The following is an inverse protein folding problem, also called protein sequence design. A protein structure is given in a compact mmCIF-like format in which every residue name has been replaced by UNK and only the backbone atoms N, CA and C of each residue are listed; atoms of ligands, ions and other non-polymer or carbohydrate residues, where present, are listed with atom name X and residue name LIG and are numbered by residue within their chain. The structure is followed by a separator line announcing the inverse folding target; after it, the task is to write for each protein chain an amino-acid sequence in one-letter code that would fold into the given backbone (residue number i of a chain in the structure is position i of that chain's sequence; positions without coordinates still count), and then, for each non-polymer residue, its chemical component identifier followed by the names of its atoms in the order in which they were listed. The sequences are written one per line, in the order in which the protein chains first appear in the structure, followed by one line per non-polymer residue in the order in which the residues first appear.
data_IF_993710351113
#
_entry.id   IF_993710351113
#
_cell.length_a   1.000
_cell.length_b   1.000
_cell.length_c   1.000
_cell.angle_alpha   90.00
_cell.angle_beta   90.00
_cell.angle_gamma   90.00
#
_symmetry.space_group_name_H-M   'P 1'
#
loop_
_entity.id
_entity.type
_entity.pdbx_description
1 polymer ?
#
# COMPACT_ATOMS: atom_id res chain seq x y z
N UNK A 1 -64.17 -22.51 -51.86
CA UNK A 1 -64.68 -23.47 -51.34
C UNK A 1 -64.64 -24.31 -49.95
N UNK A 2 -64.96 -23.93 -49.18
CA UNK A 2 -65.30 -24.56 -48.02
C UNK A 2 -64.74 -25.64 -47.42
N UNK A 3 -64.63 -26.25 -46.46
CA UNK A 3 -64.99 -26.37 -45.11
C UNK A 3 -63.87 -26.39 -43.84
N UNK A 4 -63.72 -26.18 -43.12
CA UNK A 4 -64.27 -25.84 -41.39
C UNK A 4 -63.69 -27.27 -41.08
N UNK A 5 -62.95 -26.75 -39.74
CA UNK A 5 -62.74 -27.48 -38.62
C UNK A 5 -62.46 -29.02 -37.92
N UNK A 6 -61.84 -30.04 -37.53
CA UNK A 6 -62.06 -30.39 -36.19
C UNK A 6 -60.88 -30.78 -35.44
N UNK A 7 -61.06 -30.49 -34.39
CA UNK A 7 -59.98 -30.81 -32.99
C UNK A 7 -59.99 -31.96 -32.56
N UNK A 8 -58.38 -32.26 -32.15
CA UNK A 8 -57.84 -33.31 -31.17
C UNK A 8 -57.51 -32.81 -30.30
N UNK A 9 -57.17 -32.65 -29.14
CA UNK A 9 -56.41 -32.59 -28.26
C UNK A 9 -55.40 -33.33 -27.40
N UNK A 10 -54.58 -32.87 -26.54
CA UNK A 10 -53.92 -33.43 -25.21
C UNK A 10 -52.46 -33.63 -26.02
N UNK A 11 -51.46 -33.87 -25.75
CA UNK A 11 -50.94 -33.80 -24.47
C UNK A 11 -49.66 -33.26 -24.34
N UNK A 12 -49.67 -32.15 -22.83
CA UNK A 12 -48.50 -31.61 -22.60
C UNK A 12 -47.29 -32.11 -21.50
N UNK A 13 -46.59 -32.94 -21.84
CA UNK A 13 -45.15 -33.55 -21.11
C UNK A 13 -44.36 -32.75 -20.44
N UNK A 14 -45.34 -31.99 -18.92
CA UNK A 14 -44.48 -30.94 -18.38
C UNK A 14 -43.13 -31.78 -17.52
N UNK A 15 -41.93 -32.10 -18.27
CA UNK A 15 -40.99 -32.78 -17.69
C UNK A 15 -40.58 -31.59 -16.84
N UNK A 16 -40.73 -31.59 -15.18
CA UNK A 16 -39.99 -31.39 -13.85
C UNK A 16 -38.41 -31.76 -13.93
N UNK A 17 -38.07 -31.08 -14.97
CA UNK A 17 -36.03 -31.08 -14.87
C UNK A 17 -35.71 -30.49 -13.11
N UNK A 18 -35.92 -30.84 -11.92
CA UNK A 18 -35.17 -30.58 -10.93
C UNK A 18 -33.57 -30.60 -11.01
N UNK A 19 -33.30 -29.80 -11.46
CA UNK A 19 -31.85 -29.31 -11.97
C UNK A 19 -31.35 -29.70 -10.01
N UNK A 20 -31.01 -30.23 -9.48
CA UNK A 20 -29.65 -30.36 -8.35
C UNK A 20 -28.47 -29.88 -8.89
N UNK A 21 -28.79 -28.25 -8.42
CA UNK A 21 -27.77 -27.77 -8.21
C UNK A 21 -26.41 -28.35 -7.09
N UNK A 22 -25.62 -28.51 -7.36
CA UNK A 22 -24.30 -29.40 -6.43
C UNK A 22 -23.67 -28.13 -5.86
N UNK A 23 -24.56 -27.74 -4.73
CA UNK A 23 -23.49 -26.87 -3.53
C UNK A 23 -22.40 -27.33 -3.20
N UNK A 24 -21.53 -26.64 -4.51
CA UNK A 24 -19.98 -26.99 -3.65
C UNK A 24 -19.87 -26.58 -2.37
N UNK A 25 -19.28 -27.27 -1.54
CA UNK A 25 -19.23 -27.00 -0.02
C UNK A 25 -17.88 -25.84 0.03
N UNK A 26 -18.46 -24.69 0.11
CA UNK A 26 -16.98 -23.65 0.31
C UNK A 26 -15.90 -24.03 1.34
N UNK A 27 -14.79 -24.43 0.23
CA UNK A 27 -13.32 -25.14 1.15
C UNK A 27 -12.93 -23.74 1.97
N UNK A 28 -13.07 -24.71 3.30
CA UNK A 28 -12.72 -23.90 4.69
C UNK A 28 -11.47 -23.34 4.21
N UNK A 29 -10.76 -21.49 4.28
CA UNK A 29 -9.75 -21.14 4.55
C UNK A 29 -8.88 -21.72 5.43
N UNK A 30 -7.57 -22.42 4.60
CA UNK A 30 -6.97 -22.94 5.18
C UNK A 30 -5.90 -21.74 6.31
N UNK A 31 -6.00 -21.68 7.86
CA UNK A 31 -4.76 -20.80 8.20
C UNK A 31 -3.07 -20.93 8.84
N UNK A 32 -2.27 -20.50 8.13
CA UNK A 32 -1.26 -20.95 8.45
C UNK A 32 -0.18 -21.64 7.09
N UNK A 33 0.70 -22.06 7.56
CA UNK A 33 1.67 -22.54 6.53
C UNK A 33 2.79 -21.76 5.84
N UNK A 34 3.33 -22.39 4.94
CA UNK A 34 4.34 -21.66 4.08
C UNK A 34 4.45 -21.44 2.82
N UNK A 35 4.38 -20.10 2.39
CA UNK A 35 3.85 -19.48 1.38
C UNK A 35 4.81 -19.24 0.24
N UNK A 36 5.15 -20.51 -0.77
CA UNK A 36 6.43 -20.64 -1.48
C UNK A 36 5.87 -19.44 -2.12
N UNK A 37 6.62 -18.65 -2.74
CA UNK A 37 6.49 -17.36 -4.04
C UNK A 37 7.84 -17.16 -4.88
N UNK A 38 7.30 -17.27 -6.22
CA UNK A 38 8.70 -17.17 -7.02
C UNK A 38 8.34 -15.81 -7.61
N UNK A 39 9.70 -15.35 -7.32
CA UNK A 39 10.25 -14.02 -8.11
C UNK A 39 11.34 -14.26 -9.36
N UNK A 40 10.71 -14.35 -10.36
CA UNK A 40 11.94 -14.36 -11.71
C UNK A 40 12.81 -13.27 -12.03
N UNK A 41 13.54 -12.82 -10.55
CA UNK A 41 14.42 -11.36 -10.67
C UNK A 41 15.47 -11.56 -9.60
N UNK A 42 16.99 -11.17 -9.90
CA UNK A 42 17.85 -10.50 -8.84
C UNK A 42 17.37 -9.65 -8.19
N UNK A 43 17.31 -9.38 -6.39
CA UNK A 43 17.10 -8.13 -6.16
C UNK A 43 18.63 -7.26 -6.67
N UNK A 44 18.48 -6.16 -6.32
CA UNK A 44 19.57 -5.42 -6.41
C UNK A 44 20.04 -4.88 -5.63
N UNK A 45 19.40 -4.09 -4.77
CA UNK A 45 19.43 -4.18 -3.08
C UNK A 45 18.17 -3.98 -2.57
N UNK A 46 17.74 -4.10 -1.01
CA UNK A 46 16.46 -3.50 -0.34
C UNK A 46 16.26 -2.67 -0.44
N UNK A 47 16.69 -1.42 -0.80
CA UNK A 47 16.21 -0.23 -0.44
C UNK A 47 15.19 0.79 -1.27
N UNK A 48 13.88 0.63 -0.65
CA UNK A 48 12.75 1.28 -1.19
C UNK A 48 13.11 2.52 -1.83
N UNK A 49 13.85 3.40 -1.75
CA UNK A 49 13.91 4.56 -2.15
C UNK A 49 14.45 4.77 -3.42
N UNK A 50 15.31 3.65 -3.88
CA UNK A 50 16.13 3.89 -4.80
C UNK A 50 15.66 2.86 -6.11
N UNK A 51 15.08 1.55 -5.53
CA UNK A 51 14.99 0.71 -6.26
C UNK A 51 13.93 0.68 -7.22
N UNK A 52 13.72 0.20 -7.99
CA UNK A 52 12.08 0.41 -8.96
C UNK A 52 11.63 -0.46 -9.59
N UNK A 53 12.31 -1.67 -9.10
CA UNK A 53 11.48 -3.14 -9.95
C UNK A 53 11.07 -3.83 -8.94
N UNK A 54 10.05 -5.15 -9.80
CA UNK A 54 9.26 -6.22 -9.00
C UNK A 54 9.88 -7.18 -7.96
N UNK A 55 11.28 -7.33 -9.00
CA UNK A 55 12.31 -7.90 -8.36
C UNK A 55 12.40 -7.59 -6.71
N UNK A 56 12.35 -6.58 -6.92
CA UNK A 56 12.79 -6.12 -4.78
C UNK A 56 11.42 -6.18 -4.39
N UNK A 57 10.74 -5.62 -4.78
CA UNK A 57 9.42 -5.20 -4.12
C UNK A 57 8.57 -6.34 -3.68
N UNK A 58 8.53 -7.29 -4.81
CA UNK A 58 7.96 -8.29 -4.08
C UNK A 58 8.08 -8.64 -2.84
N UNK A 59 9.29 -9.22 -3.23
CA UNK A 59 10.04 -10.09 -1.70
C UNK A 59 10.27 -9.11 -0.70
N UNK A 60 10.52 -7.86 -0.82
CA UNK A 60 10.90 -7.05 0.26
C UNK A 60 9.89 -5.89 0.92
N UNK A 61 8.56 -5.85 0.07
CA UNK A 61 7.41 -5.17 1.00
C UNK A 61 6.92 -5.62 2.27
N UNK A 62 6.98 -7.13 2.03
CA UNK A 62 6.18 -7.59 3.35
C UNK A 62 6.66 -7.34 5.06
N UNK A 63 8.56 -6.63 4.76
CA UNK A 63 9.20 -6.32 6.18
C UNK A 63 8.95 -4.98 6.43
N UNK A 64 8.42 -4.24 5.24
CA UNK A 64 8.04 -2.94 5.37
C UNK A 64 6.71 -1.89 5.42
N UNK A 65 6.57 -0.70 6.40
CA UNK A 65 5.06 -0.67 6.04
C UNK A 65 5.42 0.81 5.41
N UNK A 66 3.67 1.56 5.16
CA UNK A 66 4.64 2.79 4.43
C UNK A 66 2.95 3.91 5.32
N UNK A 67 3.24 5.12 4.99
CA UNK A 67 2.25 5.97 5.58
C UNK A 67 0.96 5.84 5.22
N UNK A 68 -0.01 5.38 4.04
CA UNK A 68 -0.57 5.13 3.53
C UNK A 68 -0.18 4.12 2.48
N UNK A 69 -1.27 3.18 2.06
CA UNK A 69 -0.98 2.31 1.02
C UNK A 69 -2.91 2.44 0.07
N UNK A 70 -2.85 1.29 -1.58
CA UNK A 70 -3.27 1.42 -1.78
C UNK A 70 -4.73 0.28 -1.05
N UNK A 71 -5.61 0.17 -0.99
CA UNK A 71 -6.40 -0.70 0.09
C UNK A 71 -6.34 -2.33 -0.91
N UNK A 72 -6.11 -2.75 0.19
CA UNK A 72 -5.72 -4.57 -0.01
C UNK A 72 -7.36 -4.90 -0.26
N UNK A 73 -8.33 -5.01 -0.08
CA UNK A 73 -9.85 -5.49 -0.05
C UNK A 73 -10.19 -4.48 -1.69
N UNK A 74 -9.70 -3.66 -2.27
CA UNK A 74 -10.53 -3.16 -3.20
C UNK A 74 -9.11 -2.78 -4.13
N UNK A 75 -7.98 -4.05 -4.47
CA UNK A 75 -6.63 -2.94 -5.07
C UNK A 75 -6.92 -2.92 -6.83
N UNK A 76 -7.98 -3.05 -7.07
CA UNK A 76 -7.91 -2.64 -8.34
C UNK A 76 -8.49 -1.01 -8.50
N UNK A 77 -8.81 -0.61 -7.42
CA UNK A 77 -9.11 0.56 -7.98
C UNK A 77 -7.90 2.03 -7.39
N UNK A 78 -7.75 2.73 -8.35
CA UNK A 78 -6.58 3.64 -8.40
C UNK A 78 -6.80 4.98 -7.65
N UNK A 79 -7.89 5.18 -6.59
CA UNK A 79 -7.78 5.64 -5.80
C UNK A 79 -8.19 5.54 -4.48
N UNK A 80 -8.49 4.16 -4.57
CA UNK A 80 -8.94 3.90 -3.00
C UNK A 80 -7.46 3.56 -2.13
N UNK A 81 -7.42 4.32 -1.35
CA UNK A 81 -6.36 4.20 -0.28
C UNK A 81 -6.68 4.52 1.34
N UNK A 82 -5.39 3.38 1.82
CA UNK A 82 -6.01 3.85 3.15
C UNK A 82 -4.82 3.77 4.08
N UNK A 83 -4.81 3.94 5.30
CA UNK A 83 -4.03 4.26 6.15
C UNK A 83 -2.68 3.09 6.70
N UNK A 84 -1.56 2.95 6.42
CA UNK A 84 -1.15 1.92 7.23
C UNK A 84 -0.88 2.02 8.05
N UNK A 85 0.37 2.94 8.46
CA UNK A 85 1.35 3.49 9.76
C UNK A 85 0.50 5.04 10.57
N UNK A 86 -0.46 5.97 9.57
CA UNK A 86 -1.51 6.53 10.41
C UNK A 86 -2.85 5.68 10.97
N UNK A 87 -3.47 6.12 11.52
CA UNK A 87 -4.53 6.42 12.09
C UNK A 87 -5.81 7.02 11.17
N UNK A 88 -7.26 6.54 11.80
CA UNK A 88 -7.96 6.86 10.47
C UNK A 88 -7.94 7.31 9.35
N UNK A 89 -8.96 7.50 8.41
CA UNK A 89 -8.83 7.98 6.85
C UNK A 89 -7.73 8.54 6.12
N UNK A 90 -7.52 8.63 5.19
CA UNK A 90 -6.75 9.30 4.23
C UNK A 90 -6.93 10.87 3.89
N UNK A 91 -6.17 11.91 5.07
CA UNK A 91 -6.74 12.83 4.99
C UNK A 91 -7.13 13.70 3.49
N UNK A 92 -7.88 14.46 3.98
CA UNK A 92 -7.79 15.23 2.70
C UNK A 92 -7.41 16.88 2.63
N UNK A 93 -6.91 17.39 1.86
CA UNK A 93 -6.23 18.50 1.45
C UNK A 93 -7.13 19.54 2.36
N UNK A 94 -6.46 20.12 3.20
CA UNK A 94 -6.75 21.29 4.27
C UNK A 94 -6.29 23.02 3.06
N UNK A 95 -6.63 23.79 3.59
CA UNK A 95 -5.99 25.37 3.02
C UNK A 95 -6.13 25.24 1.60
N UNK A 96 -7.63 24.98 1.07
CA UNK A 96 -7.48 25.01 -0.93
C UNK A 96 -6.66 23.45 -1.15
N UNK A 97 -6.23 22.80 -0.50
CA UNK A 97 -5.19 21.41 -0.83
C UNK A 97 -4.01 21.47 -0.77
N UNK A 98 -3.37 22.36 0.30
CA UNK A 98 -1.89 22.60 0.41
C UNK A 98 -1.55 21.94 1.51
N UNK A 99 -2.10 21.44 2.39
CA UNK A 99 -2.07 21.00 3.85
C UNK A 99 -2.88 19.95 3.90
N UNK A 100 -1.70 18.57 4.62
CA UNK A 100 -1.84 17.31 4.61
C UNK A 100 -1.39 16.77 6.03
N UNK A 101 -2.51 16.80 7.26
CA UNK A 101 -2.38 16.25 8.39
C UNK A 101 -2.49 15.14 8.23
N UNK A 102 -1.59 14.08 8.86
CA UNK A 102 -2.00 12.63 9.46
C UNK A 102 -1.18 12.66 10.94
N UNK A 103 -2.38 11.45 11.27
CA UNK A 103 -2.00 11.16 12.70
C UNK A 103 -1.16 9.59 12.97
N UNK A 104 0.21 9.72 13.29
CA UNK A 104 0.62 8.91 13.42
C UNK A 104 0.20 7.23 14.41
N UNK A 105 0.36 6.09 13.77
CA UNK A 105 -0.35 5.34 15.26
C UNK A 105 0.77 4.98 15.82
N UNK A 106 -0.27 4.85 17.14
CA UNK A 106 1.13 4.59 18.28
C UNK A 106 1.22 3.19 18.50
N UNK A 107 2.06 2.37 19.11
CA UNK A 107 2.55 1.37 19.62
C UNK A 107 3.25 0.19 18.64
N UNK A 108 3.30 0.91 17.62
CA UNK A 108 4.07 0.29 16.06
C UNK A 108 5.39 0.48 16.67
N UNK A 109 6.66 -0.59 16.45
CA UNK A 109 8.09 -1.00 16.60
C UNK A 109 8.57 -1.55 15.10
N UNK A 110 9.81 -1.00 15.28
CA UNK A 110 10.79 -1.49 14.32
C UNK A 110 11.42 -3.09 14.70
N UNK A 111 11.66 -3.92 13.78
CA UNK A 111 12.08 -4.81 14.03
C UNK A 111 13.12 -5.55 15.07
N UNK A 112 13.99 -4.32 15.04
CA UNK A 112 15.02 -4.10 16.47
C UNK A 112 14.15 -3.50 17.73
N UNK A 113 12.87 -3.50 18.03
CA UNK A 113 11.98 -3.18 18.77
C UNK A 113 12.03 -1.86 19.38
N UNK A 114 12.59 -1.08 18.85
CA UNK A 114 12.58 0.50 19.48
C UNK A 114 11.07 1.15 18.38
N UNK A 115 10.28 2.06 18.60
CA UNK A 115 9.66 2.68 19.05
C UNK A 115 9.29 3.48 17.54
N UNK A 116 8.67 3.53 16.72
CA UNK A 116 8.59 3.97 15.70
C UNK A 116 7.35 5.59 15.62
N UNK A 117 7.49 6.32 15.21
CA UNK A 117 7.03 7.62 15.31
C UNK A 117 6.96 8.67 14.32
N UNK A 118 6.61 9.85 14.64
CA UNK A 118 5.98 10.73 13.41
C UNK A 118 7.38 11.64 13.04
N UNK A 119 8.64 11.36 13.43
CA UNK A 119 9.89 11.68 13.58
C UNK A 119 10.59 10.61 12.48
N UNK A 120 10.14 9.35 12.59
CA UNK A 120 10.61 8.29 11.70
C UNK A 120 10.06 8.34 9.99
N UNK A 121 9.10 8.71 10.16
CA UNK A 121 7.76 9.21 9.24
C UNK A 121 8.45 10.41 8.08
N UNK A 122 8.66 11.33 9.27
CA UNK A 122 9.68 12.68 8.83
C UNK A 122 10.87 12.18 8.00
N UNK A 123 11.45 11.63 8.50
CA UNK A 123 13.41 11.29 7.94
C UNK A 123 13.27 10.66 6.73
N UNK A 124 12.06 9.92 6.92
CA UNK A 124 11.56 9.05 5.29
C UNK A 124 11.50 10.22 4.42
N UNK A 125 10.25 10.48 4.52
CA UNK A 125 9.86 11.67 3.51
C UNK A 125 10.85 12.60 3.18
N UNK A 126 11.66 12.97 4.25
CA UNK A 126 13.04 14.21 3.76
C UNK A 126 13.43 13.48 2.95
N UNK A 127 14.38 11.76 3.25
CA UNK A 127 15.05 11.68 2.29
C UNK A 127 14.86 11.29 0.65
N UNK A 128 13.12 11.22 0.86
CA UNK A 128 12.82 10.87 -0.52
C UNK A 128 12.73 12.06 -1.29
N UNK A 129 11.68 13.54 -0.77
CA UNK A 129 11.57 14.64 -1.22
C UNK A 129 12.70 15.33 -1.41
N UNK A 130 13.59 15.49 -0.04
CA UNK A 130 14.59 16.39 0.02
C UNK A 130 15.83 15.50 0.41
N UNK A 131 16.87 15.09 -0.90
CA UNK A 131 17.76 13.64 -0.40
C UNK A 131 18.64 14.22 -0.29
N UNK A 132 19.81 13.98 0.86
CA UNK A 132 21.02 14.98 0.43
C UNK A 132 21.90 14.87 -0.80
N UNK A 133 22.92 15.52 -1.02
CA UNK A 133 23.60 15.52 -2.48
C UNK A 133 24.33 14.03 -2.40
N UNK A 134 24.17 13.62 -3.44
CA UNK A 134 24.45 12.18 -3.09
C UNK A 134 23.88 11.44 -3.29
N UNK A 135 22.33 11.51 -2.45
CA UNK A 135 21.48 10.04 -2.21
C UNK A 135 20.99 10.50 -3.31
N UNK A 136 20.49 9.57 -3.95
CA UNK A 136 19.37 9.31 -4.94
C UNK A 136 17.92 8.75 -4.20
N UNK A 137 16.79 9.04 -5.04
CA UNK A 137 15.75 8.95 -4.70
C UNK A 137 14.98 8.54 -5.98
N UNK A 138 14.49 7.48 -6.20
CA UNK A 138 13.65 7.21 -7.28
C UNK A 138 12.25 7.70 -7.44
N UNK A 139 11.84 8.71 -6.02
CA UNK A 139 10.60 8.79 -5.71
C UNK A 139 10.44 10.56 -5.96
N UNK A 140 11.98 11.07 -6.20
CA UNK A 140 11.85 12.65 -5.84
C UNK A 140 11.00 13.52 -6.73
N UNK A 141 11.01 12.79 -8.25
CA UNK A 141 10.24 13.63 -9.33
C UNK A 141 8.75 14.04 -9.30
N UNK A 142 8.27 12.79 -7.94
CA UNK A 142 6.84 13.06 -7.44
C UNK A 142 6.20 14.08 -6.80
N UNK A 143 7.33 14.31 -6.20
CA UNK A 143 6.85 15.71 -4.88
C UNK A 143 7.03 16.77 -4.81
N UNK A 144 7.19 17.35 -6.48
CA UNK A 144 7.76 18.34 -6.54
C UNK A 144 6.65 19.51 -5.49
N UNK A 145 5.52 19.26 -5.78
CA UNK A 145 4.54 19.97 -4.90
C UNK A 145 4.91 20.31 -3.24
N UNK A 146 5.71 19.35 -2.69
CA UNK A 146 6.01 19.34 -0.95
C UNK A 146 6.94 20.50 -1.32
N UNK A 147 6.54 21.32 -0.48
CA UNK A 147 7.75 22.80 -0.12
C UNK A 147 8.16 22.55 1.49
N UNK A 148 7.38 21.23 2.43
CA UNK A 148 8.10 21.36 3.72
C UNK A 148 7.32 20.41 4.14
N UNK A 149 8.01 19.11 5.32
CA UNK A 149 6.88 18.48 6.26
C UNK A 149 7.55 18.10 7.35
N UNK A 150 6.88 18.71 8.72
CA UNK A 150 6.98 18.78 9.98
C UNK A 150 6.62 17.47 10.72
N UNK A 151 7.09 16.88 12.00
CA UNK A 151 6.43 16.65 12.98
C UNK A 151 6.34 16.80 13.94
N UNK A 152 5.25 17.86 14.31
CA UNK A 152 5.32 19.18 16.13
C UNK A 152 5.70 17.89 17.14
N UNK A 153 5.10 16.61 17.06
CA UNK A 153 5.02 15.85 18.05
C UNK A 153 5.31 14.36 17.76
N UNK A 154 5.42 13.67 17.91
CA UNK A 154 5.70 12.07 17.58
C UNK A 154 4.41 11.45 17.19
N UNK A 155 3.00 12.00 16.70
CA UNK A 155 2.05 11.48 16.40
C UNK A 155 1.55 12.20 15.36
N UNK A 156 1.63 13.31 14.93
CA UNK A 156 1.67 14.36 14.02
C UNK A 156 2.50 14.42 12.73
N UNK A 157 2.15 14.16 11.76
CA UNK A 157 3.09 14.50 10.30
C UNK A 157 2.27 15.47 9.91
N UNK A 158 2.91 16.55 8.94
CA UNK A 158 2.33 17.28 8.35
C UNK A 158 3.02 17.67 6.91
N UNK A 159 2.62 17.31 5.90
CA UNK A 159 3.24 17.99 4.39
C UNK A 159 2.70 19.06 4.19
N UNK A 160 3.05 20.06 4.19
CA UNK A 160 2.86 21.61 2.66
C UNK A 160 3.54 21.60 1.68
N UNK A 161 2.18 21.76 0.70
CA UNK A 161 2.19 21.79 -0.59
C UNK A 161 2.61 23.19 -0.99
N UNK A 162 3.16 23.52 -2.46
CA UNK A 162 3.76 24.92 -2.76
C UNK A 162 2.19 25.21 -3.96
N UNK A 163 1.74 24.30 -4.04
CA UNK A 163 0.53 24.59 -4.95
C UNK A 163 -0.64 23.06 -4.72
N UNK A 164 -1.92 23.00 -4.90
CA UNK A 164 -3.00 21.91 -4.97
C UNK A 164 -2.45 21.07 -6.03
N UNK A 165 -2.63 19.45 -5.47
CA UNK A 165 -2.68 18.65 -6.53
C UNK A 165 -2.87 17.52 -6.55
N UNK A 166 -3.87 16.92 -7.76
CA UNK A 166 -4.33 15.44 -7.21
C UNK A 166 -2.96 14.67 -7.19
N UNK A 167 -2.05 14.59 -7.60
CA UNK A 167 -1.11 13.36 -7.40
C UNK A 167 -0.11 13.34 -6.06
N UNK A 168 -0.56 14.41 -5.28
CA UNK A 168 -0.01 14.10 -4.32
C UNK A 168 -0.36 12.30 -3.35
N UNK A 169 -1.22 12.60 -2.89
CA UNK A 169 -2.16 11.39 -2.20
C UNK A 169 -1.41 9.98 -2.83
N UNK A 170 -1.34 9.76 -4.48
CA UNK A 170 -1.15 8.87 -5.35
C UNK A 170 0.45 9.07 -4.89
N UNK A 171 1.14 9.71 -4.66
CA UNK A 171 2.26 9.90 -4.64
C UNK A 171 3.23 9.46 -3.41
N UNK A 172 2.58 9.56 -2.43
CA UNK A 172 2.53 9.02 -1.07
C UNK A 172 2.35 7.71 -0.61
N UNK A 173 1.40 6.98 -1.43
CA UNK A 173 0.50 5.54 -1.18
C UNK A 173 1.63 4.70 -2.34
N UNK A 174 2.86 5.05 -2.40
CA UNK A 174 3.84 4.44 -3.62
C UNK A 174 4.20 3.43 -2.56
N UNK A 175 3.99 1.71 -3.00
CA UNK A 175 4.12 1.05 -2.03
C UNK A 175 5.67 0.59 -2.23
N UNK A 176 7.12 1.75 -2.33
CA UNK A 176 8.45 1.85 -2.05
C UNK A 176 8.78 2.69 -1.05
N UNK A 177 7.59 3.61 -0.72
CA UNK A 177 7.86 4.64 0.30
C UNK A 177 8.06 4.02 1.81
N UNK A 178 8.59 3.22 1.91
CA UNK A 178 9.34 2.60 2.93
C UNK A 178 9.31 3.26 3.95
N UNK A 179 9.24 3.01 5.58
CA UNK A 179 9.30 3.70 6.38
C UNK A 179 10.47 3.15 7.18
N UNK A 180 11.82 4.00 7.40
CA UNK A 180 13.14 3.61 7.80
C UNK A 180 12.67 4.31 9.05
N UNK A 181 13.57 3.67 10.33
CA UNK A 181 13.93 4.33 11.32
C UNK A 181 14.95 5.17 11.25
N UNK A 182 14.68 6.72 11.60
CA UNK A 182 15.42 7.84 11.75
C UNK A 182 16.95 7.22 12.41
N UNK A 183 17.06 6.83 13.07
CA UNK A 183 18.05 6.40 13.77
C UNK A 183 19.05 5.83 12.93
N UNK A 184 18.48 4.93 11.84
CA UNK A 184 19.58 3.86 11.08
C UNK A 184 19.88 4.85 10.16
N UNK A 185 18.97 5.98 9.25
CA UNK A 185 19.91 7.30 8.71
C UNK A 185 20.81 8.21 8.83
N UNK A 186 20.59 7.90 10.51
CA UNK A 186 21.36 8.91 11.01
C UNK A 186 22.55 8.41 11.34
N UNK A 187 22.78 7.07 11.66
CA UNK A 187 23.73 6.63 12.35
C UNK A 187 24.27 5.94 11.62
N UNK A 188 23.96 5.14 11.02
CA UNK A 188 24.56 3.87 9.65
C UNK A 188 24.44 4.45 8.06
N UNK A 189 23.57 6.05 8.06
CA UNK A 189 24.01 6.59 6.64
C UNK A 189 23.04 5.75 5.32
N UNK A 190 22.60 6.87 4.62
CA UNK A 190 21.54 6.80 3.62
C UNK A 190 21.69 5.29 2.94
N UNK A 191 22.80 4.51 2.61
CA UNK A 191 22.94 3.34 1.88
C UNK A 191 23.00 2.15 2.68
N UNK A 192 22.73 2.25 3.68
CA UNK A 192 22.69 1.20 4.69
C UNK A 192 21.31 0.10 4.37
N UNK A 193 20.24 0.49 3.90
CA UNK A 193 19.05 0.05 3.78
C UNK A 193 19.13 -0.67 2.11
N UNK A 194 20.52 -0.91 1.44
CA UNK A 194 20.83 -1.48 0.66
C UNK A 194 21.33 -2.88 0.50
N UNK A 195 21.39 -3.22 1.84
CA UNK A 195 22.01 -4.50 2.52
C UNK A 195 21.27 -5.12 3.60
N UNK A 196 20.44 -4.23 4.40
CA UNK A 196 19.90 -4.53 5.53
C UNK A 196 18.49 -4.04 5.47
N UNK A 197 17.99 -4.57 6.61
CA UNK A 197 16.40 -4.66 6.63
C UNK A 197 16.24 -4.39 8.77
N UNK A 198 15.18 -3.21 8.58
CA UNK A 198 14.45 -2.82 9.93
C UNK A 198 13.56 -2.13 9.68
N UNK A 199 12.44 -2.96 9.57
CA UNK A 199 10.85 -2.79 9.00
C UNK A 199 9.97 -2.20 10.30
N UNK A 200 9.18 -2.18 10.01
CA UNK A 200 7.59 -2.12 10.85
C UNK A 200 6.73 -3.31 10.17
N UNK A 201 7.04 -4.08 9.15
CA UNK A 201 6.39 -4.70 8.34
C UNK A 201 6.08 -5.96 9.54
N UNK A 202 5.02 -6.78 9.20
CA UNK A 202 4.47 -8.26 9.82
C UNK A 202 5.73 -9.32 9.79
N UNK A 203 6.70 -9.57 8.90
CA UNK A 203 7.54 -10.33 8.63
C UNK A 203 9.31 -9.40 8.94
N UNK A 204 9.94 -10.44 9.65
CA UNK A 204 11.31 -10.52 10.23
C UNK A 204 12.36 -11.29 9.36
N UNK A 205 13.62 -11.22 8.95
CA UNK A 205 14.63 -11.91 8.70
C UNK A 205 15.45 -12.58 9.98
#
# INVERSE_FOLDING_TARGET
MKITYSRLAISVAVGVGVAMAAFSPAQAIKKGGVLNFVVGSKIPSYDGHIETTFGMIHPIKPFYSTLIRVNPNNPSSPTDFVCDVCEGDVPKGEEGGTLFKFKIRQGIKFHDGSPMTAQDVKATFDKVVFPPKGVASARKAYFKAVKSITAPDDTTLIFKLSFPTGTFIPAVAMPFNFIYAKKDLDAKGYTWHKKNVNGTGPFVF
#
